data_IF_905771518403
#
_entry.id   IF_905771518403
#
_cell.length_a   1.000
_cell.length_b   1.000
_cell.length_c   1.000
_cell.angle_alpha   90.00
_cell.angle_beta   90.00
_cell.angle_gamma   90.00
#
_symmetry.space_group_name_H-M   'P 1'
#
loop_
_entity.id
_entity.type
_entity.pdbx_description
1 polymer ?
#
# COMPACT_ATOMS: atom_id res chain seq x y z
N UNK A 1 -2.64 -1.60 0.48
CA UNK A 1 -3.60 -1.38 -0.90
C UNK A 1 -4.79 -0.44 -0.32
N UNK A 2 -4.40 0.41 -0.84
CA UNK A 2 -6.04 1.33 -0.81
C UNK A 2 -6.63 1.56 -2.06
N UNK A 3 -7.84 1.17 -1.91
CA UNK A 3 -9.12 1.27 -3.36
C UNK A 3 -9.30 2.39 -3.14
N UNK A 4 -9.51 3.19 -3.93
CA UNK A 4 -10.69 4.71 -4.00
C UNK A 4 -11.34 4.36 -5.72
N UNK A 5 -12.58 4.71 -5.70
CA UNK A 5 -13.06 4.47 -6.69
C UNK A 5 -12.73 3.43 -7.86
N UNK A 6 -12.57 2.38 -7.30
CA UNK A 6 -12.40 1.10 -8.49
C UNK A 6 -10.82 1.51 -8.82
N UNK A 7 -9.62 2.68 -8.31
CA UNK A 7 -8.27 3.08 -8.87
C UNK A 7 -7.41 2.53 -7.38
N UNK A 8 -6.02 2.36 -7.39
CA UNK A 8 -4.99 2.17 -6.59
C UNK A 8 -4.41 3.61 -6.17
N UNK A 9 -4.63 3.91 -4.79
CA UNK A 9 -3.48 4.85 -4.10
C UNK A 9 -2.12 4.60 -4.08
N UNK A 10 -1.38 5.43 -4.86
CA UNK A 10 -0.12 4.98 -5.07
C UNK A 10 0.61 6.57 -4.79
N UNK A 11 2.14 6.05 -3.68
CA UNK A 11 2.73 7.56 -3.73
C UNK A 11 3.93 6.99 -4.56
N UNK A 12 4.69 8.64 -4.38
CA UNK A 12 5.50 8.93 -5.09
C UNK A 12 6.84 8.46 -4.51
N UNK A 13 7.82 8.32 -4.00
CA UNK A 13 9.05 8.02 -2.70
C UNK A 13 9.63 9.43 -2.82
N UNK A 14 9.97 10.12 -1.71
CA UNK A 14 10.46 11.02 -1.32
C UNK A 14 12.04 10.96 -0.94
N UNK A 15 11.94 9.60 -0.37
CA UNK A 15 12.84 8.89 0.46
C UNK A 15 14.01 7.92 -0.52
N UNK A 16 15.08 7.27 0.11
CA UNK A 16 15.40 6.13 -0.68
C UNK A 16 15.13 4.84 0.47
N UNK A 17 15.06 3.72 0.08
CA UNK A 17 15.25 3.90 -1.34
C UNK A 17 14.36 3.67 -2.42
N UNK A 18 14.53 3.77 -3.81
CA UNK A 18 13.90 3.90 -4.66
C UNK A 18 13.16 5.61 -4.70
N UNK A 19 13.95 6.33 -4.86
CA UNK A 19 13.25 8.14 -4.58
C UNK A 19 13.15 8.21 -5.95
N UNK A 20 11.71 9.01 -5.78
CA UNK A 20 10.70 9.11 -7.15
C UNK A 20 10.24 8.05 -7.72
N UNK A 21 9.90 7.08 -7.46
CA UNK A 21 9.48 6.23 -8.16
C UNK A 21 8.05 5.95 -7.34
N UNK A 22 7.31 4.69 -7.77
CA UNK A 22 5.62 4.91 -7.42
C UNK A 22 5.93 3.44 -6.03
N UNK A 23 5.35 3.31 -5.26
CA UNK A 23 4.74 2.66 -4.67
C UNK A 23 3.42 2.29 -3.95
N UNK A 24 3.24 1.60 -2.92
CA UNK A 24 2.25 1.41 -2.31
C UNK A 24 2.43 2.48 -0.87
N UNK A 25 1.59 2.85 0.00
CA UNK A 25 1.81 3.31 1.45
C UNK A 25 2.35 1.87 2.11
N UNK A 26 3.46 2.18 2.42
CA UNK A 26 4.29 1.21 3.11
C UNK A 26 4.98 1.72 4.44
N UNK A 27 5.32 0.98 5.56
CA UNK A 27 6.58 1.33 6.65
C UNK A 27 6.43 0.12 7.72
N UNK A 28 7.58 -0.05 8.62
CA UNK A 28 7.74 -0.58 9.14
C UNK A 28 7.22 -0.89 10.63
N UNK A 29 6.44 -1.93 10.82
CA UNK A 29 5.94 -1.71 12.38
C UNK A 29 6.74 -1.74 13.82
N UNK A 30 6.22 -0.64 14.47
CA UNK A 30 6.80 -0.64 15.32
C UNK A 30 6.62 -1.39 16.44
N UNK A 31 7.93 -1.45 17.23
CA UNK A 31 7.52 -2.39 18.92
C UNK A 31 6.41 -2.44 19.22
N UNK A 32 5.70 -3.54 19.57
CA UNK A 32 4.71 -3.26 20.20
C UNK A 32 2.94 -3.08 19.72
N UNK A 33 3.24 -2.34 18.25
CA UNK A 33 2.09 -2.60 17.53
C UNK A 33 1.72 -3.48 16.71
N UNK A 34 0.38 -3.71 16.59
CA UNK A 34 -0.76 -4.38 15.66
C UNK A 34 -0.22 -4.40 14.47
N UNK A 35 0.22 -4.80 13.74
CA UNK A 35 0.30 -4.93 11.90
C UNK A 35 -0.44 -4.28 11.51
N UNK A 36 -2.02 -4.58 11.64
CA UNK A 36 -3.30 -3.34 10.83
C UNK A 36 -3.13 -2.30 11.58
N UNK A 37 -2.75 -1.83 12.72
CA UNK A 37 -2.61 -0.61 12.91
C UNK A 37 -1.28 0.32 12.75
N UNK A 38 -0.21 -0.25 12.08
CA UNK A 38 0.90 -0.09 11.60
C UNK A 38 0.49 0.31 10.45
N UNK A 39 -0.49 -0.55 9.51
CA UNK A 39 -0.97 -0.37 8.23
C UNK A 39 -1.61 0.91 8.26
N UNK A 40 -2.38 1.43 9.21
CA UNK A 40 -3.84 2.69 9.44
C UNK A 40 -2.72 3.77 9.54
N UNK A 41 -1.64 3.62 10.44
CA UNK A 41 -0.61 4.82 10.76
C UNK A 41 0.42 5.15 9.59
N UNK A 42 0.74 4.23 8.93
CA UNK A 42 1.56 4.67 7.80
C UNK A 42 0.75 4.92 6.46
N UNK A 43 -0.32 4.74 6.43
CA UNK A 43 -1.31 5.52 5.55
C UNK A 43 -1.39 6.96 5.60
N UNK A 44 -2.00 7.41 7.16
CA UNK A 44 -1.71 8.64 7.62
C UNK A 44 -0.49 9.08 7.39
N UNK A 45 0.34 8.96 7.69
CA UNK A 45 1.49 9.11 7.16
C UNK A 45 2.10 9.88 5.90
N UNK A 46 1.64 8.86 5.38
CA UNK A 46 1.93 8.66 3.75
C UNK A 46 0.93 9.90 3.30
N UNK A 47 -0.31 9.55 3.10
CA UNK A 47 -1.40 9.93 2.31
C UNK A 47 -2.47 11.45 3.07
N UNK A 48 -2.32 11.61 4.43
CA UNK A 48 -3.03 12.03 4.99
C UNK A 48 -4.51 11.28 4.94
N UNK A 49 -4.81 9.87 4.53
CA UNK A 49 -5.82 9.26 4.79
C UNK A 49 -5.79 8.46 5.30
N UNK A 50 -7.48 8.57 6.39
CA UNK A 50 -7.70 7.57 7.31
C UNK A 50 -8.40 6.15 6.66
N UNK A 51 -7.86 5.17 7.09
CA UNK A 51 -8.33 4.10 6.51
C UNK A 51 -8.71 2.54 7.61
N UNK A 52 -9.50 1.57 6.92
CA UNK A 52 -9.97 0.74 7.62
C UNK A 52 -8.95 -0.78 6.96
N UNK A 53 -8.84 -1.49 7.94
CA UNK A 53 -7.97 -2.77 6.94
C UNK A 53 -9.41 -3.52 6.66
N UNK A 54 -9.11 -4.31 5.78
CA UNK A 54 -10.65 -5.21 5.08
C UNK A 54 -9.97 -6.35 5.23
N UNK A 55 -8.88 -6.76 4.55
CA UNK A 55 -8.19 -8.25 4.28
C UNK A 55 -6.91 -8.24 3.87
N UNK A 56 -6.48 -9.55 4.45
CA UNK A 56 -4.72 -9.36 3.80
C UNK A 56 -4.65 -10.10 2.79
N UNK A 57 -3.93 -9.32 2.01
CA UNK A 57 -3.95 -9.42 0.66
C UNK A 57 -2.73 -11.23 0.68
N UNK A 58 -1.16 -10.98 1.28
CA UNK A 58 -0.58 -12.10 1.83
C UNK A 58 0.62 -11.43 2.38
N UNK A 59 1.64 -12.40 2.66
CA UNK A 59 3.29 -12.53 3.45
C UNK A 59 3.71 -12.67 2.13
N UNK A 60 4.90 -11.83 2.03
CA UNK A 60 5.96 -11.77 1.03
C UNK A 60 7.30 -11.91 1.71
N UNK A 61 8.16 -12.88 1.40
CA UNK A 61 9.35 -12.82 1.76
C UNK A 61 10.26 -13.51 1.09
N UNK A 62 11.81 -13.03 0.82
CA UNK A 62 12.73 -13.92 0.47
C UNK A 62 13.73 -14.37 0.93
N UNK A 63 14.68 -15.10 0.47
CA UNK A 63 15.52 -16.04 1.33
C UNK A 63 16.41 -15.15 1.94
N UNK A 64 16.94 -14.03 1.37
CA UNK A 64 17.83 -13.14 1.56
C UNK A 64 17.85 -12.10 2.39
N UNK A 65 16.52 -11.72 2.52
CA UNK A 65 16.04 -10.31 3.00
C UNK A 65 15.48 -10.70 4.55
N UNK A 66 15.95 -9.63 4.90
CA UNK A 66 15.55 -10.30 6.67
C UNK A 66 14.07 -9.25 7.05
N UNK A 67 13.27 -8.56 6.24
CA UNK A 67 12.01 -7.79 6.38
C UNK A 67 11.02 -9.33 5.37
N UNK A 68 9.87 -9.21 6.34
CA UNK A 68 8.44 -10.31 5.58
C UNK A 68 7.65 -8.85 5.31
N UNK A 69 7.07 -8.44 4.26
CA UNK A 69 6.24 -7.75 4.09
C UNK A 69 4.92 -8.31 4.41
N UNK A 70 3.94 -8.16 5.14
CA UNK A 70 2.51 -8.38 4.97
C UNK A 70 1.73 -7.06 4.41
N UNK A 71 0.90 -7.57 3.62
CA UNK A 71 0.12 -6.66 2.49
C UNK A 71 -1.50 -6.73 2.99
N UNK A 72 -2.19 -5.69 3.10
CA UNK A 72 -3.50 -5.71 3.45
C UNK A 72 -4.08 -4.48 2.01
N UNK A 73 -5.09 -5.10 2.37
CA UNK A 73 -6.31 -4.38 1.63
C UNK A 73 -7.45 -3.53 2.53
N UNK A 74 -7.21 -2.17 2.01
CA UNK A 74 -7.93 -1.16 3.39
C UNK A 74 -8.93 -0.14 2.52
N UNK A 75 -9.63 0.50 3.08
CA UNK A 75 -10.79 1.14 2.77
C UNK A 75 -10.74 2.56 2.90
N UNK A 76 -11.04 3.77 2.55
CA UNK A 76 -10.91 4.81 3.28
C UNK A 76 -12.10 4.77 4.21
N UNK A 77 -11.56 5.95 5.06
CA UNK A 77 -12.87 6.16 6.17
C UNK A 77 -12.70 7.51 6.51
N UNK A 78 -11.65 8.21 6.33
CA UNK A 78 -11.72 9.72 6.71
C UNK A 78 -10.31 10.25 6.04
N UNK A 79 -9.80 11.51 6.69
CA UNK A 79 -9.00 12.24 5.83
C UNK A 79 -9.09 12.96 5.04
N UNK A 80 -8.01 13.85 4.59
CA UNK A 80 -8.06 14.34 3.21
C UNK A 80 -6.87 13.63 2.84
N UNK A 81 -6.83 13.41 1.43
CA UNK A 81 -5.80 13.37 0.27
C UNK A 81 -4.14 14.52 0.76
N UNK A 82 -2.97 14.31 1.25
CA UNK A 82 -2.13 15.20 1.39
C UNK A 82 -1.05 14.29 1.37
N UNK A 83 0.06 14.42 0.83
CA UNK A 83 1.47 14.10 0.76
C UNK A 83 2.07 14.75 2.21
N UNK A 84 2.41 13.12 2.58
CA UNK A 84 3.62 13.37 3.31
C UNK A 84 5.61 13.70 3.64
N UNK A 85 5.81 14.08 4.82
CA UNK A 85 7.26 14.78 4.14
C UNK A 85 7.55 13.91 3.74
N UNK A 86 8.20 12.32 3.24
CA UNK A 86 8.43 11.44 3.12
C UNK A 86 8.11 11.20 1.67
N UNK A 87 6.95 11.99 1.20
CA UNK A 87 5.87 11.50 -0.09
C UNK A 87 6.27 12.80 -1.02
N UNK A 88 6.88 12.49 -2.25
CA UNK A 88 6.83 13.37 -3.25
C UNK A 88 5.45 14.02 -3.54
N UNK A 89 4.11 12.70 -4.07
CA UNK A 89 3.05 13.22 -4.54
C UNK A 89 2.09 11.82 -4.30
N UNK A 90 1.05 11.82 -3.61
CA UNK A 90 -0.02 10.83 -4.03
C UNK A 90 -1.24 11.01 -4.97
N UNK A 91 -1.34 9.90 -6.19
CA UNK A 91 -2.13 9.89 -6.88
C UNK A 91 -2.47 8.43 -7.04
N UNK A 92 -4.05 8.41 -7.59
CA UNK A 92 -4.84 7.62 -7.74
C UNK A 92 -4.88 6.61 -9.08
N UNK A 93 -4.79 5.69 -9.19
CA UNK A 93 -4.51 5.08 -10.91
C UNK A 93 -5.72 3.73 -11.06
N UNK A 94 -5.61 3.77 -12.44
CA UNK A 94 -7.17 2.58 -12.65
C UNK A 94 -5.95 1.18 -12.67
N UNK A 95 -6.13 0.32 -12.15
CA UNK A 95 -4.82 -0.93 -12.07
C UNK A 95 -4.67 -1.70 -12.96
N UNK A 96 -5.50 -1.49 -14.35
CA UNK A 96 -5.21 -1.81 -15.52
C UNK A 96 -3.79 -0.81 -16.28
N UNK A 97 -3.52 0.38 -15.39
CA UNK A 97 -2.70 1.82 -16.30
C UNK A 97 -1.68 2.20 -15.17
N UNK A 98 -1.13 1.24 -14.52
CA UNK A 98 -0.20 1.21 -12.92
C UNK A 98 1.13 1.91 -14.03
N UNK A 99 1.75 2.90 -13.54
CA UNK A 99 3.43 3.07 -13.38
C UNK A 99 3.69 1.97 -13.01
N UNK A 100 5.02 2.41 -13.28
CA UNK A 100 6.36 1.35 -13.21
C UNK A 100 6.61 1.30 -11.43
N UNK A 101 6.65 0.12 -10.82
CA UNK A 101 6.32 0.00 -9.65
C UNK A 101 7.78 -0.08 -9.05
N UNK A 102 8.06 0.75 -7.77
CA UNK A 102 9.57 1.03 -6.81
C UNK A 102 10.23 -0.14 -7.04
N UNK A 103 9.55 -1.61 -6.56
CA UNK A 103 10.17 -2.95 -5.87
C UNK A 103 9.66 -4.36 -7.04
N UNK A 104 10.46 -4.92 -6.78
CA UNK A 104 10.16 -6.29 -7.71
C UNK A 104 9.13 -6.87 -7.56
N UNK A 105 8.62 -7.50 -6.00
CA UNK A 105 7.50 -7.87 -5.78
C UNK A 105 6.31 -7.44 -6.09
N UNK A 106 6.34 -5.82 -6.31
CA UNK A 106 4.98 -4.74 -6.40
C UNK A 106 3.76 -5.39 -7.82
N UNK A 107 4.34 -6.28 -8.89
CA UNK A 107 3.51 -6.79 -9.78
C UNK A 107 2.93 -7.83 -9.51
N UNK A 108 3.74 -8.85 -8.37
CA UNK A 108 3.12 -9.80 -7.45
C UNK A 108 1.97 -9.54 -7.20
N UNK A 109 2.18 -8.36 -6.40
CA UNK A 109 0.99 -8.33 -5.12
C UNK A 109 0.01 -7.72 -5.79
N UNK A 110 0.05 -6.85 -6.75
CA UNK A 110 -1.10 -6.66 -7.58
C UNK A 110 -1.86 -7.52 -7.92
N UNK A 111 -1.16 -8.51 -8.71
CA UNK A 111 -2.28 -10.08 -9.22
C UNK A 111 -2.58 -10.30 -8.39
N UNK A 112 -1.88 -10.45 -7.05
CA UNK A 112 -2.41 -11.25 -5.60
C UNK A 112 -3.75 -10.58 -5.30
N UNK A 113 -4.08 -9.03 -5.22
CA UNK A 113 -4.83 -8.45 -4.61
C UNK A 113 -6.19 -8.62 -5.83
N UNK A 114 -5.91 -8.11 -6.84
CA UNK A 114 -6.77 -8.37 -8.05
C UNK A 114 -7.56 -9.67 -7.77
N UNK A 115 -7.14 -11.02 -7.86
CA UNK A 115 -7.41 -12.08 -7.56
C UNK A 115 -8.24 -12.46 -6.35
N UNK A 116 -7.81 -11.93 -5.25
CA UNK A 116 -8.56 -11.36 -3.35
C UNK A 116 -9.45 -10.59 -3.82
N UNK A 117 -9.33 -9.85 -4.69
CA UNK A 117 -10.33 -9.04 -5.24
C UNK A 117 -11.78 -9.58 -5.52
N UNK A 118 -11.03 -10.33 -6.84
CA UNK A 118 -12.05 -10.69 -7.68
C UNK A 118 -13.23 -11.86 -6.92
N UNK A 119 -12.32 -12.79 -5.86
CA UNK A 119 -12.98 -13.79 -4.99
C UNK A 119 -13.77 -12.99 -3.82
N UNK A 120 -13.59 -12.27 -3.23
CA UNK A 120 -14.71 -11.26 -2.47
C UNK A 120 -15.51 -10.68 -3.12
N UNK A 121 -15.47 -10.56 -4.60
CA UNK A 121 -16.80 -9.73 -4.77
C UNK A 121 -18.14 -10.93 -5.46
N UNK A 122 -17.32 -12.13 -5.60
CA UNK A 122 -18.28 -12.81 -6.26
C UNK A 122 -18.67 -14.09 -4.86
N UNK A 123 -18.36 -13.80 -4.11
CA UNK A 123 -19.41 -14.31 -2.77
C UNK A 123 -20.51 -13.55 -2.00
#
# INVERSE_FOLDING_TARGET
MVEIDNKLLLVRRGIQPAYGKWSFPSGYVNRGEQVERAVEREVVEETGLVVRVDWMVGLYSEPEKTVVLAVYSASVTGGKLIAGDETLETVTFPYDELPELAFGDDVRIVQDWLEGRATRQSA
#
